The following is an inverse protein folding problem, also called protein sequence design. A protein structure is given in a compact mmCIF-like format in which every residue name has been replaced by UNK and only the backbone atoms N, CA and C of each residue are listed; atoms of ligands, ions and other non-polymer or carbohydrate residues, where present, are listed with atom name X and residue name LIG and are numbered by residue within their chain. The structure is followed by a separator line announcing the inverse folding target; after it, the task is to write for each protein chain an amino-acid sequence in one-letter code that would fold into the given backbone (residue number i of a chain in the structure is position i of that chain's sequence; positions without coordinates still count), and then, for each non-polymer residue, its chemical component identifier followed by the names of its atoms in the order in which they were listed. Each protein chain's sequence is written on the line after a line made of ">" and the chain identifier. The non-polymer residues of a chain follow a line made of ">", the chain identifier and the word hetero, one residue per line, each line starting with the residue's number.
data_IF_136172822550
#
_entry.id   IF_136172822550
#
_cell.length_a   1.000
_cell.length_b   1.000
_cell.length_c   1.000
_cell.angle_alpha   90.00
_cell.angle_beta   90.00
_cell.angle_gamma   90.00
#
_symmetry.space_group_name_H-M   'P 1'
#
loop_
_entity.id
_entity.type
_entity.pdbx_description
1 polymer ?
#
# COMPACT_ATOMS: atom_id res chain seq x y z
N UNK A 1 -4.97 -3.19 -29.04
CA UNK A 1 -5.34 -3.64 -28.07
C UNK A 1 -5.48 -4.95 -28.43
N UNK A 2 -6.50 -5.54 -29.49
CA UNK A 2 -6.73 -6.32 -30.37
C UNK A 2 -5.28 -7.06 -30.53
N UNK A 3 -4.63 -6.19 -31.53
CA UNK A 3 -3.30 -6.82 -31.36
C UNK A 3 -2.17 -7.54 -30.41
N UNK A 4 -2.56 -6.83 -29.43
CA UNK A 4 -1.38 -7.38 -28.39
C UNK A 4 -1.89 -8.53 -28.00
N UNK A 5 -3.37 -8.88 -27.93
CA UNK A 5 -3.97 -9.86 -27.08
C UNK A 5 -3.85 -11.12 -27.96
N UNK A 6 -3.84 -10.98 -29.74
CA UNK A 6 -3.82 -11.69 -30.13
C UNK A 6 -2.33 -12.50 -30.08
N UNK A 7 -1.11 -12.29 -29.42
CA UNK A 7 0.40 -12.46 -28.85
C UNK A 7 0.26 -13.21 -28.39
N UNK A 8 -0.73 -13.78 -27.54
CA UNK A 8 -1.11 -14.93 -26.02
C UNK A 8 -0.08 -14.06 -24.93
N UNK A 9 -0.05 -12.46 -24.55
CA UNK A 9 0.81 -12.40 -23.97
C UNK A 9 0.47 -13.12 -22.13
N UNK A 10 0.98 -13.19 -21.67
CA UNK A 10 1.39 -13.82 -19.95
C UNK A 10 0.76 -13.06 -19.45
N UNK A 11 1.96 -12.00 -19.12
CA UNK A 11 2.05 -10.92 -18.03
C UNK A 11 2.18 -9.73 -18.87
N UNK A 12 1.61 -8.63 -18.29
CA UNK A 12 1.88 -6.99 -18.43
C UNK A 12 2.80 -6.40 -17.14
N UNK A 13 3.58 -5.71 -17.78
CA UNK A 13 4.38 -5.48 -16.91
C UNK A 13 4.50 -3.73 -16.90
N UNK A 14 3.78 -2.67 -16.24
CA UNK A 14 3.85 -1.18 -16.32
C UNK A 14 4.85 -0.81 -15.67
N UNK A 15 5.87 0.28 -15.86
CA UNK A 15 6.94 0.42 -14.95
C UNK A 15 6.25 2.16 -14.89
N UNK A 16 6.72 2.62 -13.87
CA UNK A 16 6.03 4.06 -13.61
C UNK A 16 4.55 4.65 -13.06
N UNK A 17 4.42 3.43 -12.90
CA UNK A 17 2.68 3.18 -13.13
C UNK A 17 2.22 4.35 -12.22
N UNK A 18 2.99 5.26 -11.52
CA UNK A 18 2.25 6.69 -10.89
C UNK A 18 1.51 7.79 -12.28
N UNK A 19 2.25 7.40 -13.70
CA UNK A 19 1.89 8.25 -14.74
C UNK A 19 -0.02 7.56 -14.82
N UNK A 20 -0.21 6.62 -14.58
CA UNK A 20 -1.87 6.42 -14.33
C UNK A 20 -2.76 7.52 -13.87
N UNK A 21 -2.81 8.31 -15.06
CA UNK A 21 -3.44 9.37 -14.16
C UNK A 21 -5.31 8.46 -14.61
N UNK A 22 -5.87 8.41 -13.50
CA UNK A 22 -7.59 8.40 -13.28
C UNK A 22 -8.50 9.07 -12.53
N UNK A 23 -9.61 9.42 -13.15
CA UNK A 23 -10.53 10.24 -12.40
C UNK A 23 -11.99 9.39 -11.96
N UNK A 24 -12.53 9.22 -11.29
CA UNK A 24 -14.16 8.75 -11.65
C UNK A 24 -14.98 9.47 -13.07
N UNK A 25 -14.41 10.56 -13.71
CA UNK A 25 -15.04 10.97 -14.55
C UNK A 25 -14.32 11.14 -16.04
N UNK A 26 -13.04 10.86 -15.50
CA UNK A 26 -12.00 10.29 -16.63
C UNK A 26 -11.03 10.18 -16.24
N UNK A 27 -10.34 8.69 -17.10
CA UNK A 27 -8.98 8.54 -17.11
C UNK A 27 -8.54 8.79 -18.32
N UNK A 28 -7.13 8.70 -17.98
CA UNK A 28 -6.10 8.78 -19.26
C UNK A 28 -5.98 8.01 -20.64
N UNK A 29 -5.90 8.19 -21.02
CA UNK A 29 -6.13 7.30 -22.48
C UNK A 29 -5.01 5.76 -22.38
N UNK A 30 -3.56 5.95 -21.64
CA UNK A 30 -2.79 5.16 -20.88
C UNK A 30 -3.34 4.16 -20.23
N UNK A 31 -4.20 4.83 -18.99
CA UNK A 31 -4.88 3.98 -17.69
C UNK A 31 -5.61 3.11 -18.57
N UNK A 32 -6.63 3.38 -19.42
CA UNK A 32 -7.66 2.93 -20.49
C UNK A 32 -7.22 1.49 -21.32
N UNK A 33 -5.70 1.91 -21.74
CA UNK A 33 -5.26 0.92 -22.67
C UNK A 33 -4.76 -0.28 -21.53
N UNK A 34 -4.30 0.29 -19.82
CA UNK A 34 -4.11 -0.46 -19.26
C UNK A 34 -4.96 -1.23 -18.42
N UNK A 35 -5.90 -0.56 -18.50
CA UNK A 35 -7.21 -1.08 -17.67
C UNK A 35 -7.77 -2.48 -19.19
N UNK A 36 -7.53 -2.04 -19.88
CA UNK A 36 -8.97 -3.00 -21.23
C UNK A 36 -7.24 -4.41 -21.48
N UNK A 37 -6.41 -4.01 -21.06
CA UNK A 37 -5.34 -5.45 -21.19
C UNK A 37 -4.93 -6.25 -20.05
N UNK A 38 -4.97 -5.74 -18.88
CA UNK A 38 -5.41 -5.81 -17.68
C UNK A 38 -6.71 -6.87 -17.45
N UNK A 39 -7.35 -6.58 -17.89
CA UNK A 39 -8.85 -7.47 -18.08
C UNK A 39 -8.44 -9.25 -18.66
N UNK A 40 -7.42 -9.11 -19.60
CA UNK A 40 -7.70 -10.06 -20.55
C UNK A 40 -6.04 -10.69 -20.16
N UNK A 41 -5.27 -10.33 -19.85
CA UNK A 41 -3.77 -10.58 -19.70
C UNK A 41 -3.77 -11.47 -17.92
N UNK A 42 -3.15 -12.43 -17.37
CA UNK A 42 -3.71 -13.26 -16.48
C UNK A 42 -2.78 -12.74 -15.57
N UNK A 43 -1.82 -12.01 -15.67
CA UNK A 43 -1.00 -11.44 -14.37
C UNK A 43 0.00 -9.80 -15.49
N UNK A 44 -0.53 -8.86 -13.77
CA UNK A 44 -0.36 -7.30 -14.55
C UNK A 44 0.46 -7.15 -12.79
N UNK A 45 1.96 -6.32 -13.34
CA UNK A 45 2.56 -6.10 -12.42
C UNK A 45 2.88 -4.42 -12.86
N UNK A 46 2.59 -3.92 -11.45
CA UNK A 46 2.93 -2.16 -11.58
C UNK A 46 3.68 -1.75 -10.85
N UNK A 47 4.73 -1.63 -11.74
CA UNK A 47 5.84 -0.80 -10.76
C UNK A 47 5.81 0.98 -10.11
N UNK A 48 6.22 0.83 -9.42
CA UNK A 48 6.23 2.30 -9.22
C UNK A 48 7.21 3.03 -7.55
N UNK A 49 7.97 4.05 -7.60
CA UNK A 49 8.59 4.75 -6.70
C UNK A 49 7.80 4.96 -5.54
N UNK A 50 6.43 5.75 -5.95
CA UNK A 50 5.63 6.17 -5.04
C UNK A 50 4.07 6.01 -4.89
N UNK A 51 3.46 4.80 -4.63
CA UNK A 51 2.46 4.22 -4.89
C UNK A 51 1.74 5.46 -4.05
N UNK A 52 1.65 6.54 -3.36
CA UNK A 52 0.62 6.94 -2.19
C UNK A 52 0.54 8.10 -2.80
N UNK A 53 1.97 9.42 -3.28
CA UNK A 53 1.95 10.30 -4.01
C UNK A 53 0.92 11.43 -4.86
N UNK A 54 0.13 10.60 -5.26
CA UNK A 54 -0.46 10.95 -6.55
C UNK A 54 -2.10 10.79 -5.55
N UNK A 55 -2.29 10.68 -4.27
CA UNK A 55 -3.34 10.93 -3.01
C UNK A 55 -4.37 9.38 -3.67
N UNK A 56 -5.58 9.68 -2.53
CA UNK A 56 -5.89 7.98 -2.33
C UNK A 56 -6.97 7.77 -3.82
N UNK A 57 -7.59 8.18 -4.45
CA UNK A 57 -7.70 8.24 -5.78
C UNK A 57 -6.59 7.83 -6.98
N UNK A 58 -5.99 8.04 -6.89
CA UNK A 58 -4.93 7.43 -7.59
C UNK A 58 -4.51 6.35 -7.20
N UNK A 59 -4.29 5.74 -5.83
CA UNK A 59 -3.86 4.41 -5.19
C UNK A 59 -5.39 3.38 -5.90
N UNK A 60 -6.30 4.13 -5.64
CA UNK A 60 -7.28 2.99 -5.56
C UNK A 60 -7.59 2.65 -6.87
N UNK A 61 -6.95 3.92 -8.03
CA UNK A 61 -7.10 3.31 -9.55
C UNK A 61 -5.88 2.45 -10.03
N UNK A 62 -4.93 2.45 -9.03
CA UNK A 62 -4.01 1.20 -9.71
C UNK A 62 -4.05 0.04 -8.88
N UNK A 63 -4.90 -0.19 -7.45
CA UNK A 63 -5.56 -1.48 -6.95
C UNK A 63 -6.42 -2.09 -8.09
N UNK A 64 -7.50 -1.04 -8.15
CA UNK A 64 -8.76 -1.57 -9.03
C UNK A 64 -7.86 -2.19 -10.46
N UNK A 65 -6.59 -2.20 -11.11
CA UNK A 65 -5.95 -2.33 -12.15
C UNK A 65 -5.80 -3.94 -12.00
N UNK A 66 -5.17 -4.07 -10.47
CA UNK A 66 -4.63 -5.57 -10.03
C UNK A 66 -6.01 -6.70 -9.82
N UNK A 67 -6.90 -6.06 -9.01
CA UNK A 67 -8.50 -6.66 -8.30
C UNK A 67 -9.53 -5.85 -8.81
N UNK A 68 -10.14 -6.00 -9.83
CA UNK A 68 -11.14 -5.03 -10.21
C UNK A 68 -12.54 -5.79 -9.53
N UNK A 69 -12.72 -6.66 -8.77
CA UNK A 69 -13.69 -6.93 -7.87
C UNK A 69 -13.68 -6.80 -6.75
N UNK A 70 -12.32 -6.56 -5.79
CA UNK A 70 -12.79 -5.81 -4.95
C UNK A 70 -12.42 -4.84 -4.61
N UNK A 71 -11.91 -3.48 -5.87
CA UNK A 71 -11.69 -2.39 -5.60
C UNK A 71 -12.55 -1.49 -6.74
N UNK A 72 -13.92 -1.99 -6.61
CA UNK A 72 -14.77 -1.40 -7.70
C UNK A 72 -15.52 0.03 -7.18
N UNK A 73 -15.61 0.27 -5.82
CA UNK A 73 -16.59 1.47 -5.58
C UNK A 73 -15.43 2.13 -4.67
N UNK A 74 -14.88 3.35 -5.05
CA UNK A 74 -14.17 4.20 -4.69
C UNK A 74 -14.73 4.80 -3.28
N UNK A 75 -15.99 5.39 -3.39
CA UNK A 75 -16.43 5.61 -1.82
C UNK A 75 -16.47 4.69 -0.61
N UNK A 76 -16.74 3.46 -0.57
CA UNK A 76 -16.55 2.07 0.01
C UNK A 76 -14.78 2.25 0.21
N UNK A 77 -14.16 2.33 -0.78
CA UNK A 77 -12.64 2.17 -0.30
C UNK A 77 -12.10 3.17 0.24
N UNK A 78 -12.16 4.86 0.12
CA UNK A 78 -12.59 5.93 0.69
C UNK A 78 -12.83 5.88 2.14
N UNK A 79 -14.04 5.14 2.56
CA UNK A 79 -14.42 5.04 3.83
C UNK A 79 -13.10 4.03 4.86
N UNK A 80 -13.18 2.45 4.31
CA UNK A 80 -12.37 1.79 4.91
C UNK A 80 -10.79 2.39 4.86
N UNK A 81 -10.63 3.23 4.09
CA UNK A 81 -9.29 4.19 4.23
C UNK A 81 -9.38 4.62 5.23
N UNK A 82 -10.20 5.42 5.71
CA UNK A 82 -10.18 6.60 6.68
C UNK A 82 -10.69 5.63 8.04
N UNK A 83 -11.28 4.48 7.62
CA UNK A 83 -11.38 3.51 9.02
C UNK A 83 -9.62 3.13 9.37
N UNK A 84 -8.83 2.74 8.29
CA UNK A 84 -7.67 1.96 8.93
C UNK A 84 -6.49 3.47 9.31
N UNK A 85 -6.49 4.53 9.23
CA UNK A 85 -5.74 5.50 9.66
C UNK A 85 -5.60 5.36 11.06
N UNK A 86 -6.32 5.42 12.05
CA UNK A 86 -6.12 5.20 13.35
C UNK A 86 -5.62 3.78 13.61
N UNK A 87 -5.57 2.85 12.59
CA UNK A 87 -4.90 1.47 13.02
C UNK A 87 -3.86 1.36 12.47
N UNK A 88 -3.50 2.12 11.45
CA UNK A 88 -1.78 2.22 11.00
C UNK A 88 -1.44 2.79 12.38
N UNK A 89 -1.57 4.06 12.83
CA UNK A 89 -1.11 4.82 13.76
C UNK A 89 -0.42 3.87 15.07
N UNK A 90 -1.49 3.25 15.17
CA UNK A 90 -1.65 2.17 16.19
C UNK A 90 -0.46 1.16 16.46
N UNK A 91 -0.26 0.53 14.63
CA UNK A 91 0.72 -0.53 14.71
C UNK A 91 2.56 0.49 15.02
N UNK A 92 2.34 1.62 14.04
CA UNK A 92 3.54 2.57 14.21
C UNK A 92 3.89 2.51 15.70
N UNK A 93 2.95 2.86 16.71
CA UNK A 93 2.87 3.40 17.89
C UNK A 93 3.60 1.79 18.67
N UNK A 94 3.08 0.61 18.51
CA UNK A 94 3.72 -0.34 18.87
C UNK A 94 4.52 -1.00 18.34
N UNK A 95 5.36 -0.50 17.46
CA UNK A 95 6.70 -0.88 16.41
C UNK A 95 7.57 0.25 17.27
N UNK A 96 7.13 1.67 17.19
CA UNK A 96 8.22 2.05 18.01
C UNK A 96 8.47 2.30 19.78
N UNK A 97 7.44 2.14 20.09
CA UNK A 97 7.46 2.51 21.82
C UNK A 97 7.39 1.45 22.53
N UNK A 98 6.76 0.23 21.87
CA UNK A 98 6.42 -1.36 22.17
C UNK A 98 5.19 -1.64 23.26
N UNK A 99 5.08 -0.13 23.76
CA UNK A 99 3.23 0.32 24.46
C UNK A 99 2.44 0.84 23.53
N UNK A 100 1.33 0.60 23.53
CA UNK A 100 -0.37 1.18 23.32
C UNK A 100 -0.76 2.38 23.76
N UNK A 101 -0.90 3.77 23.90
CA UNK A 101 -2.19 4.48 23.93
C UNK A 101 -2.74 3.95 24.05
N UNK A 102 -3.78 4.96 24.87
CA UNK A 102 -5.80 4.49 25.23
C UNK A 102 -6.17 4.56 23.51
N UNK A 103 -6.03 5.75 22.68
CA UNK A 103 -7.04 5.61 21.72
C UNK A 103 -6.16 4.88 20.68
N UNK A 104 -5.28 4.21 20.83
CA UNK A 104 -4.67 2.90 19.95
C UNK A 104 -5.35 1.76 20.40
N UNK A 105 -5.70 1.55 21.26
CA UNK A 105 -5.54 -0.02 21.87
C UNK A 105 -7.81 0.08 21.57
N UNK A 106 -8.36 1.04 21.67
CA UNK A 106 -9.87 1.47 21.23
C UNK A 106 -9.52 1.45 19.59
N UNK A 107 -8.84 1.96 18.85
CA UNK A 107 -8.99 1.71 17.28
C UNK A 107 -8.77 -0.17 16.61
N UNK A 108 -7.65 -0.53 17.64
CA UNK A 108 -7.04 -1.93 17.62
C UNK A 108 -8.89 -2.73 17.54
N UNK A 109 -9.18 -2.49 18.89
CA UNK A 109 -10.61 -3.07 18.95
C UNK A 109 -11.95 -3.00 18.43
N UNK A 110 -11.87 -2.04 18.24
CA UNK A 110 -13.12 -1.12 16.88
C UNK A 110 -12.96 -1.98 15.72
N UNK A 111 -11.36 -2.65 15.33
CA UNK A 111 -10.86 -2.87 13.59
C UNK A 111 -11.19 -4.49 13.74
N UNK A 112 -10.66 -4.87 14.95
CA UNK A 112 -10.75 -6.34 15.24
C UNK A 112 -11.64 -7.38 15.91
N UNK A 113 -12.26 -6.31 16.52
CA UNK A 113 -13.75 -6.74 17.14
C UNK A 113 -12.89 -7.57 18.37
N UNK A 114 -13.97 -8.87 18.61
CA UNK A 114 -13.53 -9.83 19.97
C UNK A 114 -11.79 -10.44 19.75
N UNK A 115 -11.30 -10.93 18.71
CA UNK A 115 -10.20 -10.88 18.44
C UNK A 115 -8.55 -9.79 18.53
N UNK A 116 -9.55 -8.61 18.43
CA UNK A 116 -8.48 -7.35 18.92
C UNK A 116 -8.64 -7.22 20.17
N UNK A 117 -9.57 -7.42 21.31
CA UNK A 117 -9.52 -7.36 22.32
C UNK A 117 -8.81 -8.55 23.02
N UNK A 118 -8.99 -10.17 22.41
CA UNK A 118 -7.77 -10.86 23.13
C UNK A 118 -6.56 -11.16 22.84
N UNK A 119 -6.16 -10.38 21.37
CA UNK A 119 -5.05 -10.40 21.60
C UNK A 119 -4.31 -9.04 22.06
N UNK A 120 -4.77 -7.89 22.67
CA UNK A 120 -4.54 -6.55 23.61
C UNK A 120 -4.11 -7.29 24.61
N UNK A 121 -5.37 -8.02 25.46
CA UNK A 121 -5.44 -8.86 26.58
C UNK A 121 -3.60 -9.45 26.40
N UNK A 122 -3.53 -10.37 25.52
CA UNK A 122 -2.13 -10.97 25.65
C UNK A 122 -1.14 -10.33 25.39
N UNK A 123 -0.83 -9.43 24.86
CA UNK A 123 -0.07 -8.38 24.89
C UNK A 123 0.15 -7.40 26.11
N UNK A 124 -0.93 -7.78 27.00
CA UNK A 124 -0.58 -6.52 28.36
C UNK A 124 -0.24 -7.91 29.70
N UNK A 125 -0.18 -9.30 29.08
CA UNK A 125 0.24 -10.47 29.84
C UNK A 125 1.72 -10.77 29.67
N UNK A 126 2.66 -9.91 28.50
CA UNK A 126 3.90 -9.49 28.01
C UNK A 126 3.71 -11.25 27.30
N UNK A 127 2.83 -11.24 26.33
CA UNK A 127 3.13 -12.38 25.37
C UNK A 127 3.95 -11.97 24.57
N UNK A 128 5.34 -11.74 23.98
CA UNK A 128 6.07 -11.32 22.80
C UNK A 128 5.84 -12.28 21.40
N UNK A 129 4.60 -13.00 20.95
CA UNK A 129 4.49 -13.77 20.49
C UNK A 129 2.79 -13.05 19.96
N UNK A 130 2.48 -11.68 20.89
CA UNK A 130 1.02 -11.59 20.90
C UNK A 130 1.62 -10.71 20.19
N UNK A 131 2.49 -9.99 20.07
CA UNK A 131 2.83 -8.50 19.11
C UNK A 131 2.71 -8.56 17.64
N UNK A 132 3.45 -9.87 17.58
CA UNK A 132 3.44 -10.23 16.13
C UNK A 132 2.24 -10.91 15.51
N UNK A 133 1.30 -11.31 16.20
CA UNK A 133 0.11 -11.87 15.77
C UNK A 133 -0.26 -10.68 15.64
N UNK A 134 -0.56 -9.73 16.43
CA UNK A 134 -1.59 -8.43 16.11
C UNK A 134 -1.05 -7.82 15.31
N UNK A 135 -0.15 -7.29 14.66
CA UNK A 135 0.89 -6.70 13.49
C UNK A 135 0.49 -7.62 11.65
N UNK A 136 0.11 -8.80 12.74
CA UNK A 136 0.12 -10.09 11.07
C UNK A 136 -1.43 -8.99 11.07
N UNK A 137 -2.41 -9.90 12.16
CA UNK A 137 -3.59 -9.47 11.75
C UNK A 137 -3.91 -7.98 11.47
N UNK A 138 -3.75 -7.22 11.62
CA UNK A 138 -4.02 -6.20 11.02
C UNK A 138 -3.77 -5.14 9.87
N UNK A 139 -2.17 -6.04 9.69
CA UNK A 139 -1.76 -6.19 8.33
C UNK A 139 -2.70 -7.18 7.27
N UNK A 140 -2.88 -8.39 7.59
CA UNK A 140 -4.07 -9.27 6.63
C UNK A 140 -5.07 -8.36 6.38
N UNK A 141 -5.88 -8.23 7.65
CA UNK A 141 -7.20 -7.71 7.10
C UNK A 141 -7.46 -6.64 6.43
N UNK A 142 -6.07 -5.11 6.42
CA UNK A 142 -6.13 -4.29 5.25
C UNK A 142 -6.15 -4.83 3.84
N UNK A 143 -5.64 -6.07 3.51
CA UNK A 143 -6.00 -6.56 2.08
C UNK A 143 -5.30 -6.16 1.14
N UNK A 144 -4.55 -5.18 0.94
CA UNK A 144 -3.61 -4.46 0.22
C UNK A 144 -2.18 -5.22 0.24
N UNK A 145 -2.00 -5.83 1.41
CA UNK A 145 -0.87 -6.35 1.55
C UNK A 145 -0.53 -7.98 0.63
N UNK A 146 -1.23 -7.97 0.02
CA UNK A 146 -1.43 -9.40 -0.97
C UNK A 146 -1.02 -8.80 -2.44
N UNK A 147 -1.06 -7.33 -2.45
CA UNK A 147 -0.94 -6.72 -3.79
C UNK A 147 0.34 -6.00 -3.85
N UNK A 148 0.28 -5.17 -2.76
CA UNK A 148 1.42 -3.84 -2.80
C UNK A 148 2.86 -4.61 -1.98
N UNK A 149 3.82 -4.84 -2.48
CA UNK A 149 4.76 -5.15 -2.07
C UNK A 149 5.79 -3.52 -1.97
N UNK A 150 6.09 -3.34 -0.69
CA UNK A 150 7.07 -2.24 -0.59
C UNK A 150 8.70 -2.42 0.05
N UNK A 151 9.35 -1.73 -1.04
CA UNK A 151 11.01 -2.50 -0.65
C UNK A 151 11.29 -0.95 -0.47
N UNK A 152 12.05 -0.95 1.35
CA UNK A 152 12.44 -0.07 1.54
C UNK A 152 14.28 0.39 1.22
N UNK A 153 14.90 0.99 1.36
CA UNK A 153 16.61 1.27 1.35
C UNK A 153 16.90 0.54 2.30
N UNK A 154 16.37 0.86 3.57
CA UNK A 154 16.54 0.43 4.79
C UNK A 154 16.36 -1.33 5.47
N UNK A 155 15.33 -1.80 4.10
CA UNK A 155 15.07 -3.50 4.32
C UNK A 155 15.81 -4.03 3.52
N UNK A 156 16.71 -3.48 2.35
CA UNK A 156 17.34 -4.03 0.96
C UNK A 156 18.89 -4.05 1.51
N UNK A 157 19.43 -5.24 2.21
CA UNK A 157 21.34 -4.96 2.48
C UNK A 157 21.78 -4.95 1.33
N UNK A 158 23.10 -4.18 1.81
CA UNK A 158 24.15 -4.12 0.56
C UNK A 158 23.55 -2.56 -0.44
N UNK A 159 22.81 -1.81 0.07
CA UNK A 159 22.72 -0.82 -0.64
C UNK A 159 23.77 0.46 -0.18
N UNK A 160 24.63 0.95 -1.20
CA UNK A 160 25.06 1.93 -1.10
C UNK A 160 25.45 3.07 0.47
N UNK A 161 25.98 3.32 0.93
CA UNK A 161 25.50 4.65 1.64
C UNK A 161 25.27 5.90 0.57
N UNK A 162 24.70 7.12 0.77
CA UNK A 162 25.12 8.04 0.04
C UNK A 162 25.84 8.98 1.29
N UNK A 163 26.87 9.46 0.67
CA UNK A 163 27.84 10.38 1.42
C UNK A 163 27.54 11.95 0.67
N UNK A 164 27.40 12.73 1.84
CA UNK A 164 27.10 14.48 1.00
C UNK A 164 28.31 15.23 0.89
N UNK A 165 29.18 15.27 -0.30
CA UNK A 165 30.51 15.85 -0.43
C UNK A 165 29.59 17.34 -0.80
N UNK A 166 30.04 18.34 0.11
CA UNK A 166 29.55 19.84 -0.40
C UNK A 166 30.59 20.58 -0.45
N UNK A 167 29.97 20.93 -2.07
CA UNK A 167 31.27 22.05 -2.29
C UNK A 167 30.76 23.32 -2.51
N UNK A 168 31.76 24.79 -1.70
CA UNK A 168 31.51 25.78 -2.32
C UNK A 168 31.67 26.16 -3.82
N UNK A 169 30.52 26.40 -4.19
CA UNK A 169 30.62 27.30 -5.42
C UNK A 169 30.81 28.34 -5.61
N UNK A 170 32.01 29.35 -6.22
CA UNK A 170 32.60 31.10 -6.17
C UNK A 170 31.48 31.38 -6.73
N UNK A 171 30.72 32.90 -5.97
CA UNK A 171 29.92 33.54 -6.98
C UNK A 171 30.78 34.01 -7.82
N UNK A 172 30.03 33.86 -9.63
CA UNK A 172 30.09 34.40 -10.90
C UNK A 172 30.12 35.94 -10.60
N UNK A 173 31.06 36.50 -11.03
CA UNK A 173 31.34 37.91 -10.88
C UNK A 173 30.31 38.83 -11.89
#
# INVERSE_FOLDING_TARGET
>A
VEELVAFGLSALVVDEAHHLVWHPEKASAEYQLVEQLAAVIAGVLLLTATPEQLGLDSHFARLRLLDPNRFHDLQAFRAESSNYQPVAAAVQELLEHGKLSKAARAAIAGFLGDEGQQLLDALDADDESARARLVRELLDRHGTGRLLFRNTRAAVRGFPERELHAYALETPD
#
